data_IF_647845079048
#
_entry.id   IF_647845079048
#
_cell.length_a   1.000
_cell.length_b   1.000
_cell.length_c   1.000
_cell.angle_alpha   90.00
_cell.angle_beta   90.00
_cell.angle_gamma   90.00
#
_symmetry.space_group_name_H-M   'P 1'
#
loop_
_entity.id
_entity.type
_entity.pdbx_description
1 polymer ?
#
# COMPACT_ATOMS: atom_id res chain seq x y z
N UNK A 1 -31.88 2.23 6.02
CA UNK A 1 -30.71 2.66 6.75
C UNK A 1 -30.93 3.46 8.26
N UNK A 2 -30.63 2.71 9.43
CA UNK A 2 -30.78 2.63 10.59
C UNK A 2 -29.34 2.73 11.09
N UNK A 3 -29.16 3.84 11.94
CA UNK A 3 -27.64 3.97 12.76
C UNK A 3 -28.14 4.47 14.14
N UNK A 4 -27.84 4.07 14.92
CA UNK A 4 -27.57 3.94 16.56
C UNK A 4 -27.00 4.72 16.44
N UNK A 5 -27.13 6.20 17.71
CA UNK A 5 -25.70 7.40 17.68
C UNK A 5 -25.18 6.85 19.06
N UNK A 6 -24.29 7.61 19.44
CA UNK A 6 -22.66 7.35 20.18
C UNK A 6 -23.10 6.91 21.75
N UNK A 7 -24.35 7.09 22.18
CA UNK A 7 -25.02 7.43 23.38
C UNK A 7 -25.75 5.63 23.44
N UNK A 8 -26.13 5.15 22.39
CA UNK A 8 -26.94 4.37 22.70
C UNK A 8 -26.23 3.19 22.92
N UNK A 9 -27.20 2.20 24.31
CA UNK A 9 -26.61 1.11 24.56
C UNK A 9 -27.82 0.51 25.65
N UNK A 10 -28.80 0.29 25.06
CA UNK A 10 -29.86 -0.25 24.99
C UNK A 10 -30.11 -1.43 24.78
N UNK A 11 -30.87 -2.69 25.34
CA UNK A 11 -30.87 -4.06 24.77
C UNK A 11 -31.85 -3.64 23.87
N UNK A 12 -31.38 -5.47 23.15
CA UNK A 12 -32.00 -5.25 21.40
C UNK A 12 -32.54 -6.17 21.55
N UNK A 13 -33.24 -7.05 22.10
CA UNK A 13 -33.50 -8.31 22.71
C UNK A 13 -35.45 -8.55 22.13
N UNK A 14 -35.84 -7.92 22.16
CA UNK A 14 -37.59 -7.42 22.03
C UNK A 14 -37.75 -6.51 21.00
N UNK A 15 -36.87 -5.83 20.28
CA UNK A 15 -36.63 -4.84 18.95
C UNK A 15 -37.54 -5.41 17.93
N UNK A 16 -38.55 -4.75 17.74
CA UNK A 16 -39.63 -4.77 16.42
C UNK A 16 -38.96 -4.37 15.18
N UNK A 17 -38.09 -4.77 14.26
CA UNK A 17 -37.22 -3.95 13.32
C UNK A 17 -38.83 -3.68 12.29
N UNK A 18 -38.55 -2.47 11.67
CA UNK A 18 -38.87 -2.09 10.22
C UNK A 18 -38.55 -3.28 8.98
N UNK A 19 -39.39 -4.55 8.58
CA UNK A 19 -39.12 -5.32 7.75
C UNK A 19 -38.53 -4.93 6.44
N UNK A 20 -38.66 -4.07 6.21
CA UNK A 20 -37.83 -3.18 4.81
C UNK A 20 -36.03 -2.79 5.45
N UNK A 21 -35.76 -3.01 6.68
CA UNK A 21 -34.38 -2.17 6.86
C UNK A 21 -33.68 -3.15 6.58
N UNK A 22 -32.62 -2.84 6.04
CA UNK A 22 -31.70 -3.23 4.94
C UNK A 22 -29.82 -3.57 5.55
N UNK A 23 -29.80 -2.35 6.62
CA UNK A 23 -29.12 -1.65 6.96
C UNK A 23 -28.59 -0.99 8.26
N UNK A 24 -28.20 -1.74 9.04
CA UNK A 24 -28.51 -1.33 10.40
C UNK A 24 -26.49 -1.22 11.22
N UNK A 25 -26.39 0.01 11.83
CA UNK A 25 -24.88 -0.14 12.74
C UNK A 25 -25.63 0.70 14.07
N UNK A 26 -24.73 0.48 14.65
CA UNK A 26 -24.32 0.80 16.17
C UNK A 26 -22.80 1.37 16.41
N UNK A 27 -23.16 2.37 16.66
CA UNK A 27 -21.87 3.64 17.00
C UNK A 27 -21.21 2.89 18.16
N UNK A 28 -20.31 4.35 18.71
CA UNK A 28 -19.92 4.09 20.07
C UNK A 28 -20.01 3.05 20.70
N UNK A 29 -20.85 3.39 22.06
CA UNK A 29 -21.11 2.95 23.22
C UNK A 29 -22.24 1.23 23.19
N UNK A 30 -22.20 0.98 22.30
CA UNK A 30 -23.20 -0.19 22.02
C UNK A 30 -22.93 -1.76 22.49
N UNK A 31 -22.97 -2.08 23.81
CA UNK A 31 -22.25 -3.03 24.13
C UNK A 31 -22.58 -4.04 24.86
N UNK A 32 -24.13 -4.06 24.50
CA UNK A 32 -25.16 -5.02 24.65
C UNK A 32 -25.16 -6.60 24.07
N UNK A 33 -25.60 -7.57 24.73
CA UNK A 33 -25.75 -9.17 24.26
C UNK A 33 -26.56 -8.53 23.17
N UNK A 34 -26.10 -9.73 21.80
CA UNK A 34 -27.14 -9.41 20.93
C UNK A 34 -28.16 -11.13 20.82
N UNK A 35 -27.78 -11.97 21.59
CA UNK A 35 -27.99 -13.35 21.42
C UNK A 35 -29.29 -13.91 21.12
N UNK A 36 -30.53 -12.77 22.06
CA UNK A 36 -31.75 -12.98 22.00
C UNK A 36 -32.13 -11.60 20.70
N UNK A 37 -31.38 -11.12 20.08
CA UNK A 37 -31.97 -9.99 19.22
C UNK A 37 -32.58 -10.82 18.11
N UNK A 38 -33.24 -10.46 17.79
CA UNK A 38 -34.32 -10.95 16.53
C UNK A 38 -33.97 -10.20 15.08
N UNK A 39 -33.04 -10.23 14.09
CA UNK A 39 -32.80 -9.38 13.24
C UNK A 39 -33.91 -9.25 12.28
N UNK A 40 -34.36 -7.78 11.16
CA UNK A 40 -34.73 -8.39 10.05
C UNK A 40 -34.54 -8.90 9.08
N UNK A 41 -35.46 -9.73 8.22
CA UNK A 41 -34.65 -10.68 7.07
C UNK A 41 -34.59 -9.97 6.36
N UNK A 42 -34.65 -9.21 5.90
CA UNK A 42 -34.00 -8.28 4.71
C UNK A 42 -32.56 -7.06 4.79
N UNK A 43 -32.42 -7.66 6.12
CA UNK A 43 -31.15 -6.99 6.85
C UNK A 43 -29.81 -7.29 6.49
N UNK A 44 -29.07 -6.98 5.27
CA UNK A 44 -27.69 -6.76 4.12
C UNK A 44 -26.48 -6.84 4.96
N UNK A 45 -26.48 -5.52 5.96
CA UNK A 45 -25.32 -4.66 6.30
C UNK A 45 -25.92 -4.80 7.95
N UNK A 46 -24.58 -5.31 8.32
CA UNK A 46 -24.54 -5.22 10.14
C UNK A 46 -23.24 -4.42 10.82
N UNK A 47 -23.09 -3.23 11.18
CA UNK A 47 -21.89 -2.68 11.70
C UNK A 47 -22.10 -2.68 13.43
N UNK A 48 -21.06 -3.26 14.04
CA UNK A 48 -20.99 -2.50 15.14
C UNK A 48 -19.79 -1.86 15.41
N UNK A 49 -19.23 -0.69 16.46
CA UNK A 49 -17.98 0.59 15.81
C UNK A 49 -17.28 0.16 17.06
N UNK A 50 -17.45 0.85 18.14
CA UNK A 50 -15.96 0.67 19.41
C UNK A 50 -16.81 0.12 20.25
N UNK A 51 -17.68 0.00 21.20
CA UNK A 51 -17.65 -0.69 22.64
C UNK A 51 -17.81 -2.18 22.27
N UNK A 52 -18.21 -2.49 21.21
CA UNK A 52 -18.97 -3.97 21.27
C UNK A 52 -17.92 -5.11 21.47
N UNK A 53 -18.01 -5.45 22.40
CA UNK A 53 -17.51 -6.93 22.50
C UNK A 53 -18.10 -8.42 23.19
N UNK A 54 -19.52 -8.49 22.64
CA UNK A 54 -20.03 -9.58 23.20
C UNK A 54 -19.77 -11.17 22.30
N UNK A 55 -19.96 -12.17 22.59
CA UNK A 55 -19.98 -13.28 22.38
C UNK A 55 -20.85 -13.37 21.04
N UNK A 56 -20.50 -13.99 19.77
CA UNK A 56 -21.01 -14.04 18.83
C UNK A 56 -21.77 -15.26 18.40
N UNK A 57 -21.23 -16.36 18.71
CA UNK A 57 -21.51 -18.29 18.93
C UNK A 57 -22.34 -18.28 18.78
N UNK A 58 -23.90 -17.85 19.39
CA UNK A 58 -24.54 -18.49 19.69
C UNK A 58 -26.21 -17.79 19.11
N UNK A 59 -25.28 -16.73 18.30
CA UNK A 59 -26.01 -15.30 17.57
C UNK A 59 -27.10 -15.68 16.12
N UNK A 60 -28.44 -16.10 15.96
CA UNK A 60 -29.00 -16.48 14.71
C UNK A 60 -29.23 -14.97 13.71
N UNK A 61 -28.05 -15.18 12.61
CA UNK A 61 -27.87 -14.05 11.82
C UNK A 61 -28.89 -14.27 11.37
N UNK A 62 -29.28 -13.43 10.24
CA UNK A 62 -30.36 -13.20 8.91
C UNK A 62 -29.51 -13.79 7.92
N UNK A 63 -30.71 -14.61 7.12
CA UNK A 63 -29.80 -15.20 5.94
C UNK A 63 -29.74 -14.56 4.94
N UNK A 64 -30.21 -13.19 4.80
CA UNK A 64 -29.98 -12.04 3.74
C UNK A 64 -28.58 -11.14 4.06
N UNK A 65 -28.21 -11.32 5.62
CA UNK A 65 -26.89 -10.69 6.06
C UNK A 65 -25.63 -10.81 4.54
N UNK A 66 -25.02 -10.14 4.01
CA UNK A 66 -24.09 -9.92 3.62
C UNK A 66 -22.79 -9.32 3.77
N UNK A 67 -22.98 -8.13 4.52
CA UNK A 67 -21.94 -7.88 5.42
C UNK A 67 -22.08 -7.79 6.81
N UNK A 68 -20.84 -8.28 7.64
CA UNK A 68 -20.63 -8.04 9.06
C UNK A 68 -19.56 -7.45 9.47
N UNK A 69 -19.77 -6.66 10.34
CA UNK A 69 -18.23 -5.90 10.76
C UNK A 69 -18.58 -5.29 12.64
N UNK A 70 -18.21 -6.78 13.14
CA UNK A 70 -18.01 -6.06 14.80
C UNK A 70 -16.99 -5.66 15.17
N UNK A 71 -16.48 -4.40 15.10
CA UNK A 71 -15.27 -3.43 15.03
C UNK A 71 -14.76 -3.57 16.56
N UNK A 72 -13.71 -2.78 16.40
CA UNK A 72 -12.86 -2.03 17.30
C UNK A 72 -12.61 -3.22 18.62
N UNK A 73 -13.85 -3.22 19.94
CA UNK A 73 -12.93 -4.07 20.62
C UNK A 73 -13.80 -5.26 21.11
N UNK A 74 -13.72 -5.92 19.52
CA UNK A 74 -14.84 -7.02 19.53
C UNK A 74 -13.59 -8.54 19.55
N UNK A 75 -13.22 -9.24 20.89
CA UNK A 75 -11.75 -9.96 20.90
C UNK A 75 -12.54 -11.58 21.47
N UNK A 76 -13.65 -12.30 20.90
CA UNK A 76 -14.52 -13.18 21.42
C UNK A 76 -14.04 -14.11 20.35
N UNK A 77 -13.44 -15.79 20.43
CA UNK A 77 -13.47 -16.72 19.37
C UNK A 77 -14.59 -16.69 18.75
N UNK A 78 -14.61 -17.24 17.46
CA UNK A 78 -14.95 -17.06 16.23
C UNK A 78 -15.35 -18.83 15.52
N UNK A 79 -14.70 -19.56 16.06
CA UNK A 79 -14.53 -20.99 15.41
C UNK A 79 -16.05 -21.91 15.65
N UNK A 80 -16.74 -21.61 16.44
CA UNK A 80 -18.11 -22.39 16.57
C UNK A 80 -19.73 -21.12 16.02
N UNK A 81 -18.79 -20.26 15.22
CA UNK A 81 -19.83 -19.08 14.85
C UNK A 81 -20.40 -19.75 13.58
N UNK A 82 -21.88 -20.11 13.48
CA UNK A 82 -22.81 -20.15 12.59
C UNK A 82 -22.70 -18.83 11.27
N UNK A 83 -21.87 -18.69 10.59
CA UNK A 83 -22.35 -17.77 9.56
C UNK A 83 -23.37 -17.90 8.62
N UNK A 84 -23.38 -16.74 8.23
CA UNK A 84 -25.34 -16.45 7.04
C UNK A 84 -24.73 -17.28 6.03
N UNK A 85 -25.25 -17.82 5.68
CA UNK A 85 -24.94 -18.30 4.09
C UNK A 85 -24.79 -17.61 2.61
N UNK A 86 -25.10 -16.12 3.31
CA UNK A 86 -25.28 -14.32 1.94
C UNK A 86 -23.90 -13.70 2.86
N UNK A 87 -23.47 -13.98 3.41
CA UNK A 87 -21.83 -13.16 4.11
C UNK A 87 -20.80 -13.58 2.90
N UNK A 88 -20.82 -11.80 2.46
CA UNK A 88 -19.60 -11.74 1.59
C UNK A 88 -18.24 -11.10 2.19
N UNK A 89 -18.83 -10.02 2.95
CA UNK A 89 -17.54 -9.36 3.62
C UNK A 89 -17.96 -9.75 5.18
N UNK A 90 -16.57 -9.78 5.91
CA UNK A 90 -16.28 -9.70 6.74
C UNK A 90 -15.32 -8.59 7.15
N UNK A 91 -15.59 -7.77 8.25
CA UNK A 91 -14.31 -6.78 9.11
C UNK A 91 -14.38 -7.23 10.28
N UNK A 92 -13.45 -8.02 10.70
CA UNK A 92 -13.08 -8.06 12.26
C UNK A 92 -12.83 -6.81 12.88
N UNK A 93 -12.56 -7.05 13.92
CA UNK A 93 -12.97 -5.70 14.76
C UNK A 93 -11.36 -5.45 15.35
N UNK A 94 -10.62 -4.35 15.47
CA UNK A 94 -9.67 -3.86 16.05
C UNK A 94 -9.25 -4.85 16.99
N UNK A 95 -9.50 -5.03 17.64
CA UNK A 95 -8.87 -5.83 19.02
C UNK A 95 -8.97 -7.75 18.89
N UNK A 96 -9.60 -7.72 18.18
CA UNK A 96 -9.59 -9.20 17.02
C UNK A 96 -8.09 -9.84 17.45
N UNK A 97 -7.82 -10.85 18.77
CA UNK A 97 -6.57 -11.63 18.24
C UNK A 97 -6.46 -13.24 18.83
N UNK A 98 -8.01 -13.41 18.61
CA UNK A 98 -8.53 -15.28 18.51
C UNK A 98 -7.77 -16.10 17.65
N UNK A 99 -7.43 -17.46 17.90
CA UNK A 99 -7.36 -17.92 16.47
C UNK A 99 -8.15 -18.15 15.74
N UNK A 100 -7.84 -18.12 14.31
CA UNK A 100 -8.53 -18.65 13.27
C UNK A 100 -8.28 -19.79 12.54
N UNK A 101 -7.27 -21.12 13.13
CA UNK A 101 -7.34 -22.15 12.55
C UNK A 101 -8.55 -22.81 11.85
N UNK A 102 -9.54 -22.88 13.44
CA UNK A 102 -10.92 -24.10 13.38
C UNK A 102 -11.84 -23.42 12.63
N UNK A 103 -11.55 -22.02 12.32
CA UNK A 103 -12.78 -21.56 12.13
C UNK A 103 -13.57 -21.54 10.40
N UNK A 104 -14.80 -22.39 10.33
CA UNK A 104 -15.65 -22.32 9.21
C UNK A 104 -16.12 -21.42 8.71
N UNK A 105 -15.49 -20.88 7.65
CA UNK A 105 -15.81 -19.27 6.75
C UNK A 105 -17.08 -20.30 6.25
N UNK A 106 -17.96 -18.73 5.40
CA UNK A 106 -18.69 -19.08 4.86
C UNK A 106 -18.10 -19.00 3.24
N UNK A 107 -19.12 -20.38 2.83
CA UNK A 107 -18.37 -20.23 1.56
C UNK A 107 -18.56 -19.02 0.38
N UNK A 108 -19.34 -18.36 0.48
CA UNK A 108 -19.54 -17.06 -0.72
C UNK A 108 -18.62 -15.88 0.47
N UNK A 109 -17.65 -15.94 0.81
CA UNK A 109 -16.71 -15.37 1.44
C UNK A 109 -15.87 -14.69 0.40
N UNK A 110 -16.08 -13.35 0.23
CA UNK A 110 -14.98 -13.03 -0.70
C UNK A 110 -14.11 -12.01 -0.08
N UNK A 111 -14.25 -11.24 0.65
CA UNK A 111 -13.43 -10.46 1.34
C UNK A 111 -13.07 -10.33 3.22
N UNK A 112 -12.37 -10.36 3.64
CA UNK A 112 -12.07 -10.11 4.78
C UNK A 112 -10.90 -9.55 5.28
N UNK A 113 -11.24 -8.43 6.58
CA UNK A 113 -10.36 -8.08 6.70
C UNK A 113 -10.07 -8.58 8.28
N UNK A 114 -8.88 -8.57 8.64
CA UNK A 114 -8.46 -9.32 10.18
C UNK A 114 -8.22 -8.05 11.19
N UNK A 115 -8.59 -8.50 12.18
CA UNK A 115 -8.58 -6.88 12.91
C UNK A 115 -7.08 -6.39 13.38
N UNK A 116 -6.75 -5.48 13.94
CA UNK A 116 -5.90 -4.74 13.68
C UNK A 116 -4.49 -5.48 14.91
N UNK A 117 -5.25 -6.32 15.75
CA UNK A 117 -4.51 -6.39 16.74
C UNK A 117 -4.51 -8.31 16.48
N UNK A 118 -4.69 -8.99 15.17
CA UNK A 118 -4.68 -10.24 14.89
C UNK A 118 -3.28 -10.29 14.82
N UNK A 119 -2.61 -11.37 16.03
CA UNK A 119 -1.27 -12.05 15.54
C UNK A 119 -1.42 -13.20 16.09
N UNK A 120 -2.00 -14.29 15.22
CA UNK A 120 -2.25 -15.64 15.32
C UNK A 120 -1.35 -16.23 13.90
N UNK A 121 -1.34 -17.69 14.17
CA UNK A 121 -0.65 -18.69 13.35
C UNK A 121 -1.68 -18.30 12.18
N UNK A 122 -1.56 -18.98 10.95
CA UNK A 122 -1.94 -19.08 9.53
C UNK A 122 -2.13 -20.34 9.02
N UNK A 123 -1.11 -21.42 9.78
CA UNK A 123 -0.38 -22.72 9.29
C UNK A 123 -1.63 -23.52 8.81
N UNK A 124 -2.64 -23.75 9.90
CA UNK A 124 -3.61 -24.65 9.76
C UNK A 124 -4.61 -23.91 9.38
N UNK A 125 -5.13 -22.63 9.36
CA UNK A 125 -6.18 -21.80 8.08
C UNK A 125 -6.51 -22.52 6.96
N UNK A 126 -7.81 -23.00 7.24
CA UNK A 126 -8.65 -23.47 5.68
C UNK A 126 -9.45 -22.05 5.38
N UNK A 127 -8.90 -21.35 4.64
CA UNK A 127 -9.52 -20.19 3.78
C UNK A 127 -10.39 -20.46 3.05
N UNK A 128 -11.96 -19.60 2.62
CA UNK A 128 -12.82 -19.76 1.94
C UNK A 128 -12.00 -19.74 0.57
N UNK A 129 -12.91 -20.74 -0.32
CA UNK A 129 -12.07 -21.17 -1.97
C UNK A 129 -12.44 -19.74 -2.90
N UNK A 130 -13.72 -19.12 -2.59
CA UNK A 130 -14.07 -17.84 -3.33
C UNK A 130 -13.29 -16.53 -2.70
N UNK A 131 -12.52 -16.42 -2.23
CA UNK A 131 -12.09 -15.28 -1.10
C UNK A 131 -10.89 -14.55 -2.16
N UNK A 132 -11.73 -12.90 -2.07
CA UNK A 132 -10.78 -12.13 -3.50
C UNK A 132 -9.31 -11.15 -2.92
N UNK A 133 -9.61 -10.77 -1.43
CA UNK A 133 -9.60 -9.58 -0.68
C UNK A 133 -9.13 -10.67 0.74
N UNK A 134 -7.60 -10.18 1.06
CA UNK A 134 -7.44 -10.66 2.47
C UNK A 134 -6.45 -9.68 3.30
N UNK A 135 -7.04 -8.40 4.41
CA UNK A 135 -6.13 -7.88 4.58
C UNK A 135 -6.25 -8.05 6.52
N UNK A 136 -4.77 -7.63 6.68
CA UNK A 136 -3.68 -8.20 7.76
C UNK A 136 -4.08 -6.66 8.32
N UNK A 137 -4.71 -6.50 10.15
CA UNK A 137 -4.30 -5.28 10.66
C UNK A 137 -2.77 -5.13 10.77
N UNK A 138 -3.08 -3.94 11.72
CA UNK A 138 -1.34 -3.44 11.74
C UNK A 138 -0.42 -4.30 12.95
N UNK A 139 -0.58 -5.27 13.38
CA UNK A 139 -0.02 -5.49 14.34
C UNK A 139 0.49 -7.27 14.06
N UNK A 140 -0.46 -7.48 13.10
CA UNK A 140 -0.09 -8.96 12.47
C UNK A 140 1.54 -9.08 12.25
N UNK A 141 1.95 -9.68 13.19
CA UNK A 141 3.74 -10.10 12.82
C UNK A 141 3.67 -11.72 12.72
N UNK A 142 3.37 -12.59 12.32
CA UNK A 142 3.75 -13.75 12.52
C UNK A 142 4.27 -14.61 11.02
N UNK A 143 5.36 -15.54 11.41
CA UNK A 143 5.45 -16.01 9.90
C UNK A 143 4.55 -16.29 9.27
N UNK A 144 4.85 -16.45 7.78
CA UNK A 144 4.09 -17.10 6.72
C UNK A 144 4.25 -18.52 6.13
N UNK A 145 5.08 -19.21 6.59
CA UNK A 145 5.54 -20.67 6.87
C UNK A 145 4.29 -21.51 6.87
N UNK A 146 4.21 -22.60 6.09
CA UNK A 146 3.17 -23.47 5.30
C UNK A 146 1.63 -22.72 5.17
N UNK A 147 1.64 -21.39 5.47
CA UNK A 147 0.59 -20.95 4.75
C UNK A 147 -0.28 -21.49 3.43
N UNK A 148 -1.29 -22.08 3.06
CA UNK A 148 -1.70 -22.18 2.03
C UNK A 148 -2.88 -21.04 1.36
N UNK A 149 -2.54 -20.53 0.76
CA UNK A 149 -3.24 -19.45 0.33
C UNK A 149 -4.46 -19.74 -0.55
N UNK A 150 -5.86 -19.27 -0.38
CA UNK A 150 -7.00 -19.56 -1.87
C UNK A 150 -6.18 -19.22 -2.69
N UNK A 151 -6.83 -20.53 -4.20
CA UNK A 151 -6.67 -19.82 -5.08
C UNK A 151 -7.09 -19.11 -5.99
N UNK A 152 -8.18 -17.94 -5.00
CA UNK A 152 -9.25 -17.01 -5.48
C UNK A 152 -8.32 -15.85 -5.65
N UNK A 153 -7.31 -15.44 -4.53
CA UNK A 153 -6.86 -14.06 -3.79
C UNK A 153 -5.82 -13.46 -4.71
N UNK A 154 -6.78 -12.21 -4.96
CA UNK A 154 -6.20 -11.01 -5.42
C UNK A 154 -5.56 -10.07 -5.04
N UNK A 155 -5.94 -9.82 -3.71
CA UNK A 155 -5.17 -8.91 -3.15
C UNK A 155 -5.14 -9.40 -1.62
N UNK A 156 -3.78 -9.30 -1.40
CA UNK A 156 -3.41 -9.64 0.28
C UNK A 156 -2.31 -8.10 0.50
N UNK A 157 -2.69 -8.04 1.28
CA UNK A 157 -2.41 -6.28 2.27
C UNK A 157 -1.75 -6.89 3.80
N UNK A 158 -0.70 -6.63 4.07
CA UNK A 158 -0.11 -7.10 5.45
C UNK A 158 0.11 -5.26 6.18
N UNK A 159 -0.51 -5.42 7.45
CA UNK A 159 -0.42 -4.04 8.64
C UNK A 159 1.27 -3.90 8.50
N UNK A 160 0.97 -2.38 9.67
CA UNK A 160 2.68 -1.95 9.80
C UNK A 160 3.62 -3.01 10.51
N UNK A 161 3.55 -3.75 11.31
CA UNK A 161 3.95 -4.67 11.65
C UNK A 161 4.60 -5.60 11.42
N UNK A 162 4.22 -6.08 10.02
CA UNK A 162 5.07 -7.28 10.00
C UNK A 162 6.23 -7.59 9.40
N UNK A 163 6.80 -8.17 9.91
CA UNK A 163 8.83 -7.99 9.26
C UNK A 163 9.35 -9.54 9.03
N UNK A 164 8.45 -10.07 8.51
CA UNK A 164 8.96 -12.10 8.15
C UNK A 164 9.46 -12.23 6.99
N UNK A 165 10.11 -12.66 6.54
CA UNK A 165 10.46 -13.65 5.57
C UNK A 165 9.40 -14.15 4.52
N UNK A 166 9.44 -13.68 3.08
CA UNK A 166 8.71 -14.10 2.29
C UNK A 166 8.63 -15.59 1.95
N UNK A 167 9.12 -16.37 2.42
CA UNK A 167 9.07 -18.07 2.29
C UNK A 167 7.67 -18.81 2.24
N UNK A 168 7.05 -17.90 1.29
CA UNK A 168 5.91 -18.32 0.85
C UNK A 168 5.63 -18.76 -0.71
N UNK A 169 4.14 -19.82 -0.92
CA UNK A 169 3.84 -19.95 -1.78
C UNK A 169 2.89 -19.44 -2.68
N UNK A 170 3.08 -18.07 -2.84
CA UNK A 170 1.77 -17.02 -3.17
C UNK A 170 0.87 -17.82 -4.38
N UNK A 171 -0.20 -17.71 -4.45
CA UNK A 171 -1.31 -17.81 -5.01
C UNK A 171 -1.56 -17.30 -6.72
N UNK A 172 -1.73 -18.46 -7.64
CA UNK A 172 -1.24 -17.68 -8.99
C UNK A 172 -2.34 -16.55 -9.37
N UNK A 173 -3.80 -16.27 -8.62
CA UNK A 173 -4.42 -15.29 -8.90
C UNK A 173 -3.76 -13.80 -8.13
N UNK A 174 -3.00 -13.85 -7.70
CA UNK A 174 -2.39 -12.70 -6.59
C UNK A 174 -2.27 -11.93 -8.04
N UNK A 175 -2.80 -10.36 -7.54
CA UNK A 175 -2.50 -9.22 -8.09
C UNK A 175 -1.87 -8.64 -8.19
N UNK A 176 -2.32 -7.88 -6.26
CA UNK A 176 -2.11 -7.05 -5.59
C UNK A 176 -1.37 -7.44 -4.14
N UNK A 177 -0.04 -7.04 -3.54
CA UNK A 177 0.23 -7.89 -2.68
C UNK A 177 1.27 -6.26 -2.10
N UNK A 178 0.95 -6.13 -0.76
CA UNK A 178 1.59 -4.72 -0.18
C UNK A 178 1.61 -4.86 0.84
N UNK A 179 2.96 -4.19 1.70
CA UNK A 179 3.06 -4.46 3.02
C UNK A 179 3.69 -3.13 4.16
N UNK A 180 2.94 -3.04 5.10
CA UNK A 180 3.15 -2.14 6.18
C UNK A 180 4.27 -1.61 6.22
N UNK A 181 4.51 -0.78 7.15
CA UNK A 181 5.89 0.22 7.36
C UNK A 181 7.06 -0.60 7.56
N UNK A 182 6.57 -1.20 8.93
CA UNK A 182 8.28 -2.48 9.16
C UNK A 182 8.92 -2.92 8.48
N UNK A 183 8.37 -3.81 7.45
CA UNK A 183 8.95 -4.59 6.27
C UNK A 183 10.07 -4.27 6.12
N UNK A 184 11.49 -5.19 6.32
CA UNK A 184 12.70 -4.93 6.11
C UNK A 184 13.09 -6.13 5.77
N UNK A 185 12.42 -7.26 5.40
CA UNK A 185 13.26 -8.99 5.42
C UNK A 185 13.83 -8.33 4.32
N UNK A 186 15.17 -9.67 3.72
CA UNK A 186 15.92 -9.99 2.47
C UNK A 186 15.05 -10.08 1.56
N UNK A 187 15.01 -9.67 0.15
CA UNK A 187 14.43 -10.13 -0.96
C UNK A 187 14.85 -11.39 -1.89
N UNK A 188 16.03 -11.94 -1.73
CA UNK A 188 17.32 -12.80 -2.53
C UNK A 188 16.30 -13.84 -2.72
N UNK A 189 15.86 -14.54 -1.65
CA UNK A 189 15.30 -15.65 -2.09
C UNK A 189 13.60 -16.14 -2.17
N UNK A 190 12.88 -14.54 -2.54
CA UNK A 190 11.86 -14.38 -2.60
C UNK A 190 11.09 -14.37 -4.05
N UNK A 191 10.58 -15.68 -4.43
CA UNK A 191 9.65 -16.28 -5.56
C UNK A 191 7.88 -15.23 -5.92
N UNK A 192 8.45 -13.90 -6.49
CA UNK A 192 6.79 -13.19 -6.44
C UNK A 192 6.12 -13.66 -7.23
N UNK A 193 4.76 -13.51 -7.37
CA UNK A 193 3.79 -13.63 -8.23
C UNK A 193 4.22 -13.03 -9.26
N UNK A 194 3.00 -13.25 -10.47
CA UNK A 194 2.76 -12.15 -11.80
C UNK A 194 2.16 -11.16 -11.01
N UNK A 195 2.95 -10.09 -10.69
CA UNK A 195 2.72 -8.70 -9.89
C UNK A 195 2.17 -7.39 -11.09
N UNK A 196 1.40 -6.97 -10.27
CA UNK A 196 1.69 -5.08 -10.44
C UNK A 196 1.40 -4.49 -9.54
N UNK A 197 1.35 -2.94 -9.66
CA UNK A 197 2.77 -2.31 -8.39
C UNK A 197 3.06 -2.74 -7.23
N UNK A 198 4.48 -2.92 -6.64
CA UNK A 198 5.37 -3.46 -5.63
C UNK A 198 5.15 -1.80 -5.06
N UNK A 199 5.42 -1.85 -3.84
CA UNK A 199 5.45 -0.87 -2.99
C UNK A 199 5.78 -1.40 -1.56
N UNK A 200 6.87 -0.93 -0.92
CA UNK A 200 7.76 -0.87 0.09
C UNK A 200 7.29 0.03 1.46
N UNK A 201 7.30 -0.23 2.18
CA UNK A 201 6.64 0.85 3.75
C UNK A 201 7.89 1.28 3.80
N UNK A 202 7.61 2.51 5.41
CA UNK A 202 8.96 3.45 5.82
C UNK A 202 10.37 2.76 6.09
N UNK A 203 10.23 1.69 6.13
CA UNK A 203 11.57 0.55 6.72
C UNK A 203 12.12 -0.06 6.31
N UNK A 204 11.81 -0.29 4.83
CA UNK A 204 12.32 -1.25 3.99
C UNK A 204 14.03 -0.46 3.49
N UNK A 205 15.02 -1.21 3.90
CA UNK A 205 16.29 -0.68 3.69
C UNK A 205 17.30 -2.12 3.52
N UNK A 206 16.68 -3.48 2.84
CA UNK A 206 17.89 -4.34 2.14
C UNK A 206 18.34 -4.26 0.97
N UNK A 207 19.71 -4.54 0.99
CA UNK A 207 20.64 -4.54 0.05
C UNK A 207 19.36 -5.53 -1.37
N UNK A 208 19.60 -5.21 -2.63
CA UNK A 208 18.71 -5.26 -4.03
C UNK A 208 19.63 -5.88 -5.13
N UNK A 209 20.80 -6.01 -4.82
CA UNK A 209 21.99 -6.76 -5.39
C UNK A 209 21.80 -8.63 -6.13
N UNK A 210 21.24 -9.13 -5.03
CA UNK A 210 20.69 -10.79 -5.25
C UNK A 210 19.29 -10.68 -5.60
N UNK A 211 18.12 -9.55 -5.77
CA UNK A 211 16.95 -10.07 -6.16
C UNK A 211 16.52 -10.11 -7.43
N UNK A 212 15.42 -11.21 -7.57
CA UNK A 212 14.82 -11.45 -8.94
C UNK A 212 13.80 -11.03 -8.77
N UNK A 213 13.63 -9.52 -9.28
CA UNK A 213 11.88 -9.00 -9.43
C UNK A 213 11.03 -9.52 -10.74
N UNK A 214 10.32 -9.78 -10.54
CA UNK A 214 8.93 -10.22 -11.64
C UNK A 214 8.77 -9.78 -12.59
N UNK A 215 9.15 -10.90 -13.78
CA UNK A 215 9.45 -10.11 -14.96
C UNK A 215 7.97 -9.11 -15.34
N UNK A 216 6.84 -9.45 -15.14
CA UNK A 216 5.76 -8.08 -14.93
C UNK A 216 5.69 -7.17 -14.27
N UNK A 217 7.20 -6.98 -13.60
CA UNK A 217 6.98 -5.43 -12.55
C UNK A 217 7.12 -4.27 -13.66
N UNK A 218 5.79 -3.32 -13.66
CA UNK A 218 6.33 -2.15 -14.50
C UNK A 218 6.51 -0.95 -13.42
N UNK A 219 5.80 -1.21 -11.99
CA UNK A 219 6.15 0.32 -10.85
C UNK A 219 6.51 -0.58 -9.67
N UNK A 220 7.66 0.45 -9.22
CA UNK A 220 8.22 -0.10 -7.96
C UNK A 220 8.42 1.37 -7.33
N UNK A 221 8.07 1.16 -5.69
CA UNK A 221 8.09 2.31 -4.77
C UNK A 221 8.70 1.40 -3.80
N UNK A 222 9.60 2.40 -2.91
CA UNK A 222 10.17 2.21 -1.95
C UNK A 222 10.04 3.42 -0.89
N UNK A 223 10.21 3.05 0.21
CA UNK A 223 9.55 4.07 1.63
C UNK A 223 11.10 4.49 1.92
N UNK A 224 10.66 5.82 3.12
CA UNK A 224 11.34 6.32 3.62
C UNK A 224 12.83 6.38 3.71
N UNK A 225 13.49 4.95 4.44
CA UNK A 225 14.26 4.73 4.85
C UNK A 225 15.25 3.83 4.23
N UNK A 226 14.70 3.80 2.66
CA UNK A 226 15.72 2.89 1.45
C UNK A 226 16.60 3.63 1.47
N UNK A 227 18.20 3.52 1.55
CA UNK A 227 18.96 4.09 1.26
C UNK A 227 20.06 3.11 0.64
N UNK A 228 19.87 2.21 -0.20
CA UNK A 228 21.14 1.36 -0.62
C UNK A 228 21.84 1.48 -1.45
N UNK A 229 23.01 1.17 -2.49
CA UNK A 229 23.78 1.10 -3.20
C UNK A 229 22.85 0.19 -4.20
N UNK A 230 23.05 0.96 -5.69
CA UNK A 230 21.96 0.65 -6.79
C UNK A 230 22.76 -0.12 -8.20
N UNK A 231 24.32 0.09 -7.81
CA UNK A 231 25.29 -0.63 -8.89
C UNK A 231 25.34 -2.05 -9.75
N UNK A 232 24.56 -2.52 -8.38
CA UNK A 232 24.59 -4.14 -8.50
C UNK A 232 23.28 -4.45 -8.70
N UNK A 233 22.29 -3.69 -8.60
CA UNK A 233 20.59 -4.20 -9.11
C UNK A 233 20.40 -4.70 -10.43
N UNK A 234 19.92 -6.11 -10.67
CA UNK A 234 19.31 -6.08 -12.21
C UNK A 234 17.43 -6.05 -11.81
N UNK A 235 17.23 -4.47 -12.56
CA UNK A 235 16.07 -4.36 -12.84
C UNK A 235 15.54 -5.18 -13.60
N UNK A 236 13.86 -5.05 -13.20
CA UNK A 236 12.90 -5.82 -14.31
C UNK A 236 13.08 -5.08 -15.70
N UNK A 237 13.22 -5.68 -16.81
CA UNK A 237 13.31 -5.23 -18.29
C UNK A 237 11.87 -4.54 -18.28
N UNK A 238 10.80 -4.53 -18.18
CA UNK A 238 9.52 -3.85 -18.00
C UNK A 238 9.12 -2.78 -16.95
N UNK A 239 9.74 -2.55 -16.26
CA UNK A 239 9.95 -1.44 -15.16
C UNK A 239 9.92 -0.01 -15.91
N UNK A 240 8.84 0.63 -15.49
CA UNK A 240 8.74 1.78 -16.40
C UNK A 240 8.69 2.99 -15.23
N UNK A 241 8.40 3.14 -13.86
CA UNK A 241 8.17 4.14 -12.76
C UNK A 241 8.75 3.25 -11.68
N UNK A 242 9.88 3.91 -11.16
CA UNK A 242 10.65 3.91 -10.12
C UNK A 242 10.78 5.37 -8.80
N UNK A 243 10.34 5.05 -7.97
CA UNK A 243 10.91 6.12 -6.31
C UNK A 243 11.41 4.86 -5.34
N UNK A 244 12.71 5.60 -4.91
CA UNK A 244 13.57 5.31 -4.25
C UNK A 244 13.23 6.07 -2.79
N UNK A 245 12.42 6.15 -2.46
CA UNK A 245 12.16 6.63 -1.20
C UNK A 245 12.65 7.71 -0.66
N UNK A 246 12.41 8.73 0.36
CA UNK A 246 12.80 9.82 0.66
C UNK A 246 14.34 10.14 1.28
N UNK A 247 14.74 9.02 1.72
CA UNK A 247 15.83 8.56 2.70
C UNK A 247 16.78 8.33 1.47
N UNK A 248 16.84 8.01 0.32
CA UNK A 248 17.97 7.88 -0.65
C UNK A 248 18.87 8.80 -1.14
N UNK A 249 20.03 8.37 -0.85
CA UNK A 249 21.19 9.54 -1.01
C UNK A 249 22.80 8.71 -1.45
N UNK A 250 22.45 7.68 -2.12
CA UNK A 250 23.99 7.07 -2.74
C UNK A 250 23.92 7.36 -4.21
N UNK A 251 25.51 7.57 -4.84
CA UNK A 251 25.86 7.91 -5.79
C UNK A 251 25.02 6.99 -7.11
N UNK A 252 24.78 8.05 -8.18
CA UNK A 252 24.25 6.90 -9.13
C UNK A 252 25.01 6.91 -10.21
N UNK A 253 26.48 6.64 -10.13
CA UNK A 253 27.46 6.67 -11.41
C UNK A 253 27.70 5.34 -11.93
N UNK A 254 27.54 3.74 -11.01
CA UNK A 254 27.59 3.27 -11.67
C UNK A 254 26.16 2.59 -11.84
N UNK A 255 24.92 2.70 -11.81
CA UNK A 255 23.76 2.36 -12.29
C UNK A 255 23.19 1.91 -13.25
N UNK A 256 22.79 1.13 -13.83
CA UNK A 256 22.56 0.43 -14.73
C UNK A 256 20.91 0.65 -14.95
N UNK A 257 20.22 1.53 -14.92
CA UNK A 257 18.67 1.46 -15.06
C UNK A 257 18.46 0.31 -15.99
N UNK A 258 16.88 0.15 -15.67
CA UNK A 258 16.03 -0.57 -16.52
C UNK A 258 15.72 0.11 -18.13
N UNK A 259 15.76 0.07 -19.43
CA UNK A 259 15.91 -0.28 -20.59
C UNK A 259 14.00 0.64 -20.54
N UNK A 260 13.39 0.00 -19.83
CA UNK A 260 12.17 0.69 -20.17
C UNK A 260 11.41 1.90 -19.30
N UNK A 261 12.50 2.12 -18.42
CA UNK A 261 12.22 3.22 -17.22
C UNK A 261 11.58 4.33 -18.01
N UNK A 262 10.47 5.20 -17.71
CA UNK A 262 9.77 6.50 -17.98
C UNK A 262 10.07 7.27 -16.85
N UNK A 263 9.73 7.12 -15.75
CA UNK A 263 9.57 8.11 -14.45
C UNK A 263 10.54 7.37 -13.83
N UNK A 264 11.21 8.79 -12.78
CA UNK A 264 12.10 7.73 -11.70
C UNK A 264 11.96 9.07 -10.66
N UNK A 265 11.44 9.42 -9.72
CA UNK A 265 11.37 10.12 -8.23
C UNK A 265 12.76 9.38 -7.83
N UNK A 266 13.53 10.73 -7.49
CA UNK A 266 14.69 10.48 -6.13
C UNK A 266 13.92 10.88 -4.83
N UNK A 267 14.85 10.59 -3.96
CA UNK A 267 14.22 10.59 -2.71
C UNK A 267 14.44 12.13 -2.40
N UNK A 268 13.43 12.58 -1.23
CA UNK A 268 14.20 13.75 -0.83
C UNK A 268 15.50 14.03 -0.29
N UNK A 269 16.11 13.04 0.21
CA UNK A 269 17.53 13.31 0.63
C UNK A 269 18.57 13.17 0.01
N UNK A 270 18.42 12.95 -1.84
CA UNK A 270 18.96 12.77 -2.73
C UNK A 270 19.82 14.15 -2.79
N UNK A 271 21.23 13.78 -2.57
CA UNK A 271 22.20 15.35 -2.76
C UNK A 271 23.07 14.70 -3.61
N UNK A 272 23.74 13.80 -4.40
CA UNK A 272 24.71 13.31 -5.09
C UNK A 272 25.01 14.07 -6.18
N UNK A 273 26.79 14.19 -6.23
CA UNK A 273 27.03 14.69 -7.95
C UNK A 273 25.98 13.97 -9.01
N UNK A 274 26.20 14.53 -10.14
CA UNK A 274 25.58 13.93 -11.48
C UNK A 274 26.67 13.90 -12.96
N UNK A 275 27.85 14.18 -12.50
CA UNK A 275 28.54 14.16 -13.64
C UNK A 275 28.86 13.16 -14.68
N UNK A 276 28.84 12.24 -13.97
CA UNK A 276 29.30 10.76 -14.81
C UNK A 276 28.17 9.81 -15.14
N UNK A 277 26.70 10.55 -13.93
CA UNK A 277 25.67 9.28 -14.18
C UNK A 277 25.07 9.66 -16.16
N UNK A 278 24.62 8.09 -16.09
CA UNK A 278 24.06 7.86 -17.40
C UNK A 278 22.51 7.52 -17.03
N UNK A 279 21.98 8.47 -17.59
CA UNK A 279 20.08 8.37 -17.69
C UNK A 279 19.48 7.33 -18.77
N UNK A 280 18.40 6.42 -18.12
CA UNK A 280 17.80 5.49 -18.92
C UNK A 280 17.48 6.72 -20.58
N UNK A 281 17.67 6.11 -21.33
CA UNK A 281 17.15 7.02 -23.07
C UNK A 281 16.00 6.99 -23.07
N UNK A 282 14.93 6.18 -22.39
CA UNK A 282 13.36 6.51 -22.36
C UNK A 282 12.82 7.52 -21.28
N UNK A 283 13.47 7.52 -20.51
CA UNK A 283 13.27 8.79 -19.25
C UNK A 283 12.58 9.92 -19.55
N UNK A 284 11.10 10.18 -19.36
CA UNK A 284 10.05 11.18 -20.02
C UNK A 284 10.00 12.15 -18.79
N UNK A 285 10.06 11.66 -17.05
CA UNK A 285 9.88 12.60 -15.87
C UNK A 285 11.27 11.68 -15.44
N UNK A 286 11.29 13.16 -15.04
CA UNK A 286 12.76 12.72 -13.57
C UNK A 286 12.25 14.27 -12.49
N UNK A 287 12.09 13.08 -11.62
CA UNK A 287 12.12 14.55 -9.66
C UNK A 287 13.19 14.15 -8.98
N UNK A 288 13.86 15.20 -8.87
CA UNK A 288 14.43 15.49 -7.56
C UNK A 288 13.53 15.89 -6.23
N UNK A 289 13.82 14.97 -5.11
CA UNK A 289 13.38 15.34 -3.83
C UNK A 289 14.09 17.08 -3.43
N UNK A 290 13.22 17.00 -1.87
CA UNK A 290 13.78 18.57 -1.34
C UNK A 290 15.43 18.85 -1.13
N UNK A 291 15.88 17.85 -0.90
CA UNK A 291 17.65 18.54 -0.68
C UNK A 291 18.46 17.94 -1.88
N UNK A 292 18.34 17.85 -2.83
CA UNK A 292 18.89 17.79 -4.37
C UNK A 292 19.75 19.56 -4.46
N UNK A 293 20.68 19.97 -4.39
CA UNK A 293 21.51 21.09 -4.66
C UNK A 293 22.64 20.82 -5.47
N UNK A 294 22.89 20.62 -6.29
CA UNK A 294 23.86 19.77 -6.74
C UNK A 294 24.13 20.84 -8.15
N UNK A 295 25.13 21.27 -8.61
CA UNK A 295 25.56 21.79 -10.05
C UNK A 295 25.04 21.13 -11.18
N UNK A 296 24.41 21.87 -12.00
CA UNK A 296 23.66 20.99 -13.23
C UNK A 296 24.65 21.08 -14.61
N UNK A 297 25.90 22.01 -14.73
CA UNK A 297 26.51 22.64 -15.83
C UNK A 297 27.37 21.50 -16.52
N UNK A 298 27.50 19.71 -15.67
CA UNK A 298 28.08 18.85 -15.82
C UNK A 298 27.68 17.78 -16.64
N UNK A 299 25.96 18.08 -16.24
CA UNK A 299 24.57 16.93 -16.28
C UNK A 299 24.37 17.04 -17.82
N UNK A 300 24.72 15.44 -17.87
CA UNK A 300 24.34 15.08 -19.65
C UNK A 300 22.70 14.09 -19.50
N UNK A 301 21.94 14.94 -19.78
CA UNK A 301 20.79 14.73 -19.53
C UNK A 301 20.00 13.91 -20.97
N UNK A 302 18.99 13.01 -20.55
CA UNK A 302 18.11 11.82 -21.86
C UNK A 302 17.22 12.88 -22.41
N UNK A 303 17.88 12.64 -23.80
CA UNK A 303 17.03 13.45 -25.01
C UNK A 303 15.49 13.09 -24.86
N UNK A 304 15.01 12.32 -24.56
CA UNK A 304 13.53 12.02 -24.16
C UNK A 304 13.07 12.76 -23.05
N UNK A 305 13.26 13.24 -22.03
CA UNK A 305 12.86 13.80 -21.15
C UNK A 305 11.89 15.28 -21.32
N UNK A 306 10.86 15.01 -20.75
CA UNK A 306 9.55 16.17 -21.13
C UNK A 306 9.07 16.69 -19.90
N UNK A 307 9.70 16.13 -18.75
CA UNK A 307 9.56 17.06 -17.15
C UNK A 307 10.47 16.71 -16.39
N UNK A 308 10.65 17.85 -15.67
CA UNK A 308 12.00 17.73 -14.79
C UNK A 308 11.62 18.45 -13.66
N UNK A 309 11.70 17.99 -12.56
CA UNK A 309 11.34 19.10 -11.38
C UNK A 309 12.66 18.75 -10.76
N UNK A 310 12.54 20.10 -9.89
CA UNK A 310 13.51 20.03 -8.31
C UNK A 310 12.73 20.00 -7.24
N UNK A 311 13.42 19.60 -6.48
CA UNK A 311 12.69 19.82 -4.96
C UNK A 311 13.17 21.23 -4.14
N UNK A 312 12.79 21.67 -2.58
CA UNK A 312 12.22 22.41 -2.13
C UNK A 312 14.22 23.36 -2.26
N UNK A 313 15.07 22.74 -2.09
CA UNK A 313 16.58 23.48 -1.59
C UNK A 313 17.28 24.01 -3.17
N UNK A 314 16.80 23.03 -3.89
CA UNK A 314 17.48 23.73 -5.25
C UNK A 314 17.66 25.15 -5.73
N UNK A 315 19.07 25.39 -5.79
CA UNK A 315 19.58 27.04 -6.10
C UNK A 315 20.99 27.19 -6.63
N UNK A 316 20.71 26.03 -7.34
CA UNK A 316 22.47 26.35 -8.42
C UNK A 316 22.17 27.07 -9.13
N UNK A 317 23.56 27.94 -10.07
CA UNK A 317 23.25 28.77 -11.20
C UNK A 317 22.59 27.32 -12.60
N UNK A 318 22.14 28.27 -13.28
CA UNK A 318 21.19 27.31 -14.38
C UNK A 318 21.77 27.93 -15.57
N UNK A 319 22.68 29.09 -15.62
CA UNK A 319 22.96 30.08 -17.04
C UNK A 319 24.06 29.26 -18.05
N UNK A 320 24.59 28.04 -17.71
CA UNK A 320 25.40 27.23 -18.39
C UNK A 320 25.03 25.76 -18.99
N UNK A 321 23.53 25.46 -18.25
CA UNK A 321 23.00 23.82 -18.12
C UNK A 321 22.36 23.98 -19.79
N UNK A 322 23.04 22.76 -19.97
CA UNK A 322 22.42 22.43 -21.61
C UNK A 322 20.95 21.47 -21.42
N UNK A 323 20.09 22.13 -21.20
CA UNK A 323 18.94 21.43 -21.52
C UNK A 323 18.33 20.40 -22.39
N UNK A 324 17.79 18.96 -22.07
CA UNK A 324 17.29 18.44 -23.42
C UNK A 324 16.29 19.28 -24.13
N UNK A 325 16.57 19.18 -25.34
CA UNK A 325 15.45 19.55 -26.90
C UNK A 325 14.27 19.55 -26.27
N UNK A 326 13.79 18.55 -25.77
CA UNK A 326 12.61 18.20 -25.72
C UNK A 326 11.33 18.18 -24.39
N UNK A 327 11.95 19.27 -23.35
CA UNK A 327 11.64 19.41 -22.08
C UNK A 327 10.47 20.39 -22.06
N UNK A 328 9.39 19.87 -22.08
CA UNK A 328 8.01 20.80 -21.48
C UNK A 328 7.66 21.82 -20.70
N UNK A 329 7.56 20.98 -19.46
CA UNK A 329 7.55 21.34 -18.27
C UNK A 329 9.04 20.86 -17.39
N UNK A 330 9.44 22.26 -16.70
CA UNK A 330 10.43 22.55 -16.03
C UNK A 330 9.82 23.17 -14.09
N UNK A 331 9.95 22.64 -13.27
CA UNK A 331 9.45 23.32 -11.76
C UNK A 331 11.07 23.50 -11.38
N UNK A 332 11.50 24.71 -10.72
CA UNK A 332 12.47 25.14 -10.09
C UNK A 332 12.30 25.17 -8.58
N UNK A 333 13.28 24.51 -7.74
CA UNK A 333 12.58 24.22 -6.18
C UNK A 333 11.95 26.12 -5.67
N UNK A 334 11.95 26.11 -4.82
CA UNK A 334 11.08 27.10 -3.63
C UNK A 334 12.28 27.91 -3.60
N UNK A 335 13.36 27.57 -2.89
CA UNK A 335 14.28 28.47 -2.37
C UNK A 335 15.58 29.10 -3.91
N UNK A 336 14.85 28.49 -5.34
CA UNK A 336 15.74 29.29 -6.46
C UNK A 336 15.43 30.56 -6.81
N UNK A 337 16.78 31.19 -6.50
CA UNK A 337 16.65 32.62 -6.56
C UNK A 337 18.36 33.01 -7.18
N UNK A 338 18.38 32.41 -8.44
CA UNK A 338 19.46 32.63 -9.52
C UNK A 338 19.07 33.08 -10.50
N UNK A 339 19.59 34.19 -11.72
CA UNK A 339 19.37 34.97 -12.21
C UNK A 339 19.08 34.15 -13.77
N UNK A 340 18.04 34.37 -14.62
CA UNK A 340 17.96 33.64 -15.26
C UNK A 340 17.88 34.19 -16.90
N UNK A 341 18.49 35.31 -16.73
CA UNK A 341 18.27 36.23 -17.96
C UNK A 341 19.87 35.87 -19.43
N UNK A 342 20.78 34.95 -18.41
CA UNK A 342 21.11 34.34 -19.63
C UNK A 342 21.20 32.53 -19.70
N UNK A 343 19.97 32.35 -19.33
CA UNK A 343 19.58 30.70 -19.24
C UNK A 343 18.99 30.67 -21.41
N UNK A 344 19.73 29.45 -21.56
CA UNK A 344 19.26 29.43 -23.00
C UNK A 344 18.13 28.05 -22.28
N UNK A 345 16.76 28.47 -22.79
CA UNK A 345 15.93 27.55 -22.59
C UNK A 345 15.53 26.68 -23.62
N UNK A 346 15.06 25.29 -23.45
CA UNK A 346 14.68 24.64 -24.39
C UNK A 346 13.75 25.00 -25.21
N UNK A 347 13.77 24.82 -26.91
CA UNK A 347 12.30 24.87 -27.47
C UNK A 347 10.98 24.62 -27.36
N UNK A 348 10.94 23.89 -26.95
CA UNK A 348 10.14 22.77 -26.65
C UNK A 348 9.20 23.47 -25.28
N UNK A 349 9.38 23.95 -24.61
CA UNK A 349 9.45 24.47 -23.11
C UNK A 349 8.03 25.42 -22.95
N UNK A 350 7.16 25.27 -22.38
CA UNK A 350 5.82 25.51 -22.53
C UNK A 350 5.42 25.87 -20.89
N UNK A 351 6.08 25.17 -20.01
CA UNK A 351 6.01 26.37 -18.57
C UNK A 351 7.57 25.84 -17.81
N UNK A 352 7.53 27.11 -17.03
CA UNK A 352 8.45 27.07 -15.98
C UNK A 352 7.96 27.73 -15.08
N UNK A 353 7.75 26.89 -13.57
CA UNK A 353 7.22 27.00 -12.56
C UNK A 353 8.06 27.82 -11.52
N UNK A 354 7.99 27.75 -10.14
CA UNK A 354 8.34 28.13 -9.09
C UNK A 354 7.89 27.72 -7.63
N UNK A 355 7.95 27.32 -6.85
CA UNK A 355 6.73 27.13 -5.96
C UNK A 355 4.73 26.90 -6.59
N UNK A 356 4.70 26.29 -7.71
CA UNK A 356 3.86 26.15 -8.39
C UNK A 356 3.22 27.18 -9.12
N UNK A 357 4.15 28.31 -8.91
CA UNK A 357 3.90 29.52 -9.81
C UNK A 357 4.65 29.87 -10.77
N UNK A 358 3.95 29.96 -12.55
CA UNK A 358 4.52 29.99 -13.48
C UNK A 358 5.41 31.19 -13.41
N UNK A 359 6.75 30.96 -13.90
CA UNK A 359 7.72 32.29 -14.44
C UNK A 359 7.57 32.79 -15.90
N UNK A 360 6.50 32.00 -16.82
CA UNK A 360 6.20 32.14 -17.99
C UNK A 360 5.26 32.82 -18.42
#
# INVERSE_FOLDING_TARGET
>A
MLSFGYEFNQSIAEVVWPAALQKLSFEHNFGQPIIEATWPVSLKQLSFEMAFNQPIEEVVWPASLQQLSPRSKFDHPIAEVVWPASLQQLLLGGGFNQPIAQVVWPAPLQQLSCGDCLDQPLDEVVWPAFMQQLSFGHLFDHPLDEVVWPASLQQLSFGDCFDHPLEVVWPASLQQLSFGDCFNQPLDEVVWPAYQPLSFGACFNQPLDEVVWPASLQQLSFGDCFNRPLDEVVWSAFLRQLSLGDGFNQPLDEVVWSASLQQLSLGDCFNQPLDEHVWPAFLRQLSFGDRFNQPLYVVVWPASLQQLSFGFEFNQPIANVVWPAFVQQLSLGNEFNQPVAQVVWPASLKSVTRDGVSLL
#
